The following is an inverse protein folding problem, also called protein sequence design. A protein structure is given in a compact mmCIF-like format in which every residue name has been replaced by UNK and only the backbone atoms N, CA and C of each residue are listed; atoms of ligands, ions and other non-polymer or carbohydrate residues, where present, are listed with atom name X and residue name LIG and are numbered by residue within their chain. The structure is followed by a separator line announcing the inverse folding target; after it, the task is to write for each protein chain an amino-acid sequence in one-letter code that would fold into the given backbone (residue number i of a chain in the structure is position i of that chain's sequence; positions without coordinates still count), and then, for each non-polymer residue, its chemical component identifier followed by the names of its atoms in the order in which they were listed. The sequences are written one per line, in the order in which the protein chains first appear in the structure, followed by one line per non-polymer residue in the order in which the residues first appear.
data_IF_126617851608
#
_entry.id   IF_126617851608
#
_cell.length_a   1.000
_cell.length_b   1.000
_cell.length_c   1.000
_cell.angle_alpha   90.00
_cell.angle_beta   90.00
_cell.angle_gamma   90.00
#
_symmetry.space_group_name_H-M   'P 1'
#
loop_
_entity.id
_entity.type
_entity.pdbx_description
1 polymer ?
#
# COMPACT_ATOMS: atom_id res chain seq x y z
N UNK A 1 -5.48 -12.31 5.16
CA UNK A 1 -5.76 -11.70 3.76
C UNK A 1 -4.10 -11.38 2.95
N UNK A 2 -3.84 -11.68 2.04
CA UNK A 2 -2.62 -11.47 1.54
C UNK A 2 -2.37 -10.15 0.29
N UNK A 3 -1.90 -9.35 0.05
CA UNK A 3 -1.31 -8.32 -0.79
C UNK A 3 -0.68 -8.37 -1.85
N UNK A 4 -0.92 -8.55 -2.91
CA UNK A 4 -0.34 -8.66 -4.56
C UNK A 4 0.07 -7.31 -4.47
N UNK A 5 1.82 -7.38 -4.98
CA UNK A 5 2.54 -5.92 -5.64
C UNK A 5 3.41 -6.36 -6.78
N UNK A 6 3.55 -5.51 -7.45
CA UNK A 6 4.44 -5.62 -8.38
C UNK A 6 5.68 -4.50 -8.25
N UNK A 7 7.13 -4.82 -8.02
CA UNK A 7 8.40 -4.06 -8.46
C UNK A 7 8.29 -2.89 -9.84
N UNK A 8 7.90 -1.98 -9.68
CA UNK A 8 8.20 -1.22 -11.20
C UNK A 8 9.47 -1.16 -12.01
N UNK A 9 10.28 -1.18 -11.07
CA UNK A 9 11.43 -1.37 -11.51
C UNK A 9 12.32 -2.05 -12.34
N UNK A 10 11.76 -3.86 -11.14
CA UNK A 10 12.25 -5.15 -12.01
C UNK A 10 11.42 -5.70 -12.47
N UNK A 11 10.21 -5.19 -12.32
CA UNK A 11 8.81 -6.32 -12.98
C UNK A 11 8.51 -7.40 -12.09
N UNK A 12 9.33 -7.81 -10.64
CA UNK A 12 9.05 -8.86 -9.86
C UNK A 12 7.40 -8.42 -9.03
N UNK A 13 7.04 -9.57 -8.80
CA UNK A 13 6.03 -9.84 -8.26
C UNK A 13 5.68 -10.76 -6.95
N UNK A 14 4.81 -10.41 -6.30
CA UNK A 14 4.49 -11.46 -4.63
C UNK A 14 3.55 -10.61 -4.00
N UNK A 15 3.43 -11.81 -3.32
CA UNK A 15 2.16 -11.30 -2.10
C UNK A 15 2.91 -11.38 -0.60
N UNK A 16 2.18 -10.55 0.17
CA UNK A 16 2.50 -9.95 1.05
C UNK A 16 1.41 -9.99 2.41
N UNK A 17 1.35 -10.42 3.77
CA UNK A 17 0.70 -9.70 4.95
C UNK A 17 0.99 -8.28 4.76
N UNK A 18 -0.18 -7.58 5.30
CA UNK A 18 -0.16 -6.41 5.62
C UNK A 18 1.10 -5.72 6.48
N UNK A 19 1.33 -6.37 7.64
CA UNK A 19 2.01 -6.72 8.64
C UNK A 19 3.73 -6.91 7.57
N UNK A 20 3.67 -7.41 6.84
CA UNK A 20 5.41 -7.96 6.15
C UNK A 20 5.63 -6.87 4.93
N UNK A 21 4.31 -5.97 4.70
CA UNK A 21 4.39 -4.99 4.04
C UNK A 21 4.87 -3.51 4.68
N UNK A 22 4.06 -3.31 6.35
CA UNK A 22 4.48 -2.26 6.59
C UNK A 22 5.57 -2.24 7.73
N UNK A 23 6.50 -3.52 7.98
CA UNK A 23 7.38 -3.80 8.13
C UNK A 23 8.72 -3.58 7.17
N UNK A 24 8.21 -3.79 5.92
CA UNK A 24 9.39 -3.52 4.80
C UNK A 24 9.39 -1.98 4.34
N UNK A 25 8.44 -1.30 4.32
CA UNK A 25 8.10 0.24 4.11
C UNK A 25 8.94 1.10 5.50
N UNK A 26 8.83 0.66 6.59
CA UNK A 26 9.71 1.35 7.77
C UNK A 26 11.42 1.00 7.75
N UNK A 27 11.91 -0.19 7.03
CA UNK A 27 12.89 -0.31 6.81
C UNK A 27 13.74 0.17 6.00
N UNK A 28 12.98 -0.05 4.68
CA UNK A 28 13.80 0.29 3.20
C UNK A 28 13.29 1.59 2.56
N UNK A 29 12.37 2.52 3.88
CA UNK A 29 11.86 3.81 3.08
C UNK A 29 11.38 3.81 1.77
N UNK A 30 10.82 2.69 1.52
CA UNK A 30 10.21 2.37 0.03
C UNK A 30 9.05 3.23 -0.08
N UNK A 31 8.54 3.80 -1.11
CA UNK A 31 7.33 4.21 -2.10
C UNK A 31 6.66 2.93 -2.31
N UNK A 32 5.29 3.41 -1.32
CA UNK A 32 4.43 2.30 -2.06
C UNK A 32 3.14 3.10 -2.73
N UNK A 33 2.53 2.65 -4.17
CA UNK A 33 1.76 3.08 -4.80
C UNK A 33 0.46 2.12 -4.96
N UNK A 34 -1.01 2.26 -4.92
CA UNK A 34 -1.89 1.48 -5.66
C UNK A 34 -1.75 2.35 -6.91
N UNK A 35 -2.07 1.79 -8.22
CA UNK A 35 -2.37 2.08 -9.91
C UNK A 35 -4.33 1.07 -10.19
N UNK A 36 -4.80 2.54 -10.88
CA UNK A 36 -5.46 2.37 -11.21
C UNK A 36 -5.79 1.17 -13.00
N UNK A 37 -6.74 1.04 -13.29
CA UNK A 37 -6.33 0.20 -14.54
C UNK A 37 -6.41 1.66 -15.91
N UNK A 38 -5.96 2.75 -15.56
CA UNK A 38 -6.01 4.10 -16.24
C UNK A 38 -4.84 4.93 -16.48
N UNK A 39 -3.97 3.79 -15.18
CA UNK A 39 -2.47 4.32 -15.09
C UNK A 39 -2.61 5.33 -13.90
N UNK A 40 -4.00 5.53 -13.26
CA UNK A 40 -3.50 6.89 -11.99
C UNK A 40 -3.14 5.97 -10.71
N UNK A 41 -2.19 7.00 -10.68
CA UNK A 41 -1.59 6.68 -9.26
C UNK A 41 -1.75 7.22 -7.98
N UNK A 42 -1.91 6.16 -6.75
CA UNK A 42 -2.61 6.87 -5.33
C UNK A 42 -1.29 6.07 -4.47
N UNK A 43 -0.28 7.25 -3.91
CA UNK A 43 0.60 6.98 -2.98
C UNK A 43 -0.18 5.98 -1.46
N UNK A 44 0.54 5.10 -1.14
CA UNK A 44 0.07 4.26 -0.01
C UNK A 44 0.92 4.51 1.26
N UNK A 45 0.64 5.20 2.78
CA UNK A 45 1.27 5.24 3.85
C UNK A 45 0.84 4.21 4.96
N UNK A 46 1.88 4.02 5.99
CA UNK A 46 1.63 3.74 7.51
C UNK A 46 0.95 4.39 8.22
N UNK A 47 -0.82 4.84 8.36
CA UNK A 47 -1.21 4.71 9.73
C UNK A 47 -0.68 4.33 11.10
N UNK A 48 -0.67 5.34 12.06
CA UNK A 48 -0.07 4.75 13.51
C UNK A 48 -1.11 5.63 14.00
N UNK A 49 -2.40 4.84 14.57
CA UNK A 49 -3.41 5.34 15.20
C UNK A 49 -3.17 5.16 16.78
N UNK A 50 -3.58 6.05 17.12
CA UNK A 50 -3.51 6.21 19.18
C UNK A 50 -3.94 4.69 19.45
N UNK A 51 -4.75 3.78 19.10
CA UNK A 51 -5.02 2.45 19.68
C UNK A 51 -5.55 1.81 18.34
N UNK A 52 -4.93 0.31 18.65
CA UNK A 52 -4.89 -0.51 17.47
C UNK A 52 -3.59 -0.84 16.86
N UNK A 53 -4.04 -1.93 15.96
CA UNK A 53 -2.47 -1.99 14.79
C UNK A 53 -2.43 -0.96 13.83
N UNK A 54 -1.35 -0.77 13.23
CA UNK A 54 -0.63 -0.03 12.21
C UNK A 54 -1.07 -0.77 10.90
N UNK A 55 -2.00 -0.11 10.45
CA UNK A 55 -2.16 0.04 8.84
C UNK A 55 -2.29 0.29 7.37
N UNK A 56 -2.32 0.24 6.35
CA UNK A 56 -2.14 1.11 5.28
C UNK A 56 -3.38 1.26 4.91
N UNK A 57 -3.02 2.94 4.45
CA UNK A 57 -4.06 3.78 3.97
C UNK A 57 -3.46 4.68 2.80
N UNK A 58 -4.06 4.96 1.47
CA UNK A 58 -4.09 5.83 0.55
C UNK A 58 -3.88 7.45 0.84
N UNK A 59 -3.25 7.57 0.44
CA UNK A 59 -2.79 9.52 0.16
C UNK A 59 -3.22 9.83 -0.78
N UNK A 60 -4.47 10.52 -1.15
CA UNK A 60 -4.83 11.22 -2.21
C UNK A 60 -5.21 13.10 -1.74
N UNK A 61 -4.33 13.82 -2.78
CA UNK A 61 -4.23 15.08 -2.24
C UNK A 61 -4.42 15.47 -1.05
N UNK A 62 -3.77 14.87 -0.39
CA UNK A 62 -3.32 15.60 1.42
C UNK A 62 -4.16 15.15 1.93
N UNK A 63 -5.48 14.11 1.43
CA UNK A 63 -6.53 14.12 2.32
C UNK A 63 -6.45 12.37 2.53
N UNK A 64 -6.29 11.68 3.46
CA UNK A 64 -5.96 10.34 4.34
C UNK A 64 -7.33 10.29 4.23
N UNK A 65 -8.02 9.37 2.79
CA UNK A 65 -9.15 9.00 3.06
C UNK A 65 -9.30 7.75 3.04
N UNK A 66 -10.06 6.75 4.09
CA UNK A 66 -10.43 5.43 4.70
C UNK A 66 -10.92 4.47 3.40
N UNK A 67 -10.35 4.68 2.04
CA UNK A 67 -10.36 3.77 0.82
C UNK A 67 -9.31 2.62 0.57
N UNK A 68 -9.66 1.75 1.99
CA UNK A 68 -9.52 0.27 1.57
C UNK A 68 -9.71 -0.26 0.72
N UNK A 69 -10.41 -0.59 -0.38
CA UNK A 69 -10.86 -1.36 -1.06
C UNK A 69 -11.12 -0.95 -2.86
N UNK A 70 -9.98 -0.27 -3.15
CA UNK A 70 -9.71 -0.91 -4.68
C UNK A 70 -8.69 -1.83 -5.29
N UNK A 71 -7.66 -2.92 -4.44
CA UNK A 71 -7.35 -3.92 -5.02
C UNK A 71 -7.85 -4.69 -5.89
N UNK A 72 -7.59 -4.76 -7.29
CA UNK A 72 -7.79 -5.87 -8.14
C UNK A 72 -7.91 -7.08 -7.28
N UNK A 73 -8.60 -7.78 -6.98
CA UNK A 73 -8.95 -9.34 -6.79
C UNK A 73 -8.93 -10.43 -7.91
N UNK A 74 -7.72 -11.12 -8.20
CA UNK A 74 -7.77 -12.02 -8.59
C UNK A 74 -8.18 -13.11 -7.89
#
# INVERSE_FOLDING_TARGET
MRLWWTDPSSGDTGDNSRAEIIAWMETQHGKVYVEDAAGNRVDVGIVTPASGPKYLRTYADGVWTNNLLALPKR
#
